data_IF_248770387122
#
_entry.id   IF_248770387122
#
_cell.length_a   1.000
_cell.length_b   1.000
_cell.length_c   1.000
_cell.angle_alpha   90.00
_cell.angle_beta   90.00
_cell.angle_gamma   90.00
#
_symmetry.space_group_name_H-M   'P 1'
#
loop_
_entity.id
_entity.type
_entity.pdbx_description
1 polymer ?
#
# COMPACT_ATOMS: atom_id res chain seq x y z
N UNK A 1 13.62 19.61 6.26
CA UNK A 1 14.34 18.60 5.29
C UNK A 1 12.86 17.70 5.26
N UNK A 2 12.74 17.27 3.90
CA UNK A 2 11.96 17.00 3.11
C UNK A 2 11.96 15.63 2.85
N UNK A 3 10.85 15.21 4.36
CA UNK A 3 10.48 13.30 4.20
C UNK A 3 10.50 12.95 2.73
N UNK A 4 11.91 11.99 2.30
CA UNK A 4 11.69 11.41 1.05
C UNK A 4 10.58 9.94 1.17
N UNK A 5 9.44 10.28 1.02
CA UNK A 5 8.57 8.81 0.67
C UNK A 5 9.19 8.00 -0.48
N UNK A 6 9.27 6.41 -0.11
CA UNK A 6 9.71 5.70 -1.05
C UNK A 6 7.91 5.54 -1.57
N UNK A 7 6.98 5.83 -1.16
CA UNK A 7 5.81 5.30 -1.92
C UNK A 7 4.66 6.73 -2.13
N UNK A 8 3.91 6.86 -2.91
CA UNK A 8 2.81 7.64 -3.69
C UNK A 8 1.50 7.80 -2.71
N UNK A 9 1.20 8.83 -2.09
CA UNK A 9 -0.05 9.21 -0.98
C UNK A 9 -1.06 7.73 -1.75
N UNK A 10 -1.32 7.51 -3.15
CA UNK A 10 -2.25 5.79 -3.26
C UNK A 10 -1.86 4.49 -2.77
N UNK A 11 -0.67 4.71 -2.69
CA UNK A 11 0.04 3.46 -2.45
C UNK A 11 0.43 3.56 -0.61
N UNK A 12 0.34 4.63 -0.34
CA UNK A 12 -0.02 4.27 1.24
C UNK A 12 -1.13 4.25 1.47
N UNK A 13 -2.26 4.85 1.12
CA UNK A 13 -3.44 4.50 1.27
C UNK A 13 -3.76 3.25 1.35
N UNK A 14 -3.80 2.66 0.01
CA UNK A 14 -3.44 0.85 0.13
C UNK A 14 -3.16 0.05 1.09
N UNK A 15 -1.89 0.06 1.29
CA UNK A 15 -1.18 -0.11 2.34
C UNK A 15 -2.12 -0.06 3.81
N UNK A 16 -2.18 1.45 4.19
CA UNK A 16 -3.02 1.64 5.25
C UNK A 16 -4.35 0.64 5.36
N UNK A 17 -5.02 1.15 4.49
CA UNK A 17 -5.97 -0.08 4.57
C UNK A 17 -6.00 -1.44 4.66
N UNK A 18 -4.74 -1.81 4.08
CA UNK A 18 -4.31 -3.31 4.05
C UNK A 18 -3.99 -3.50 5.56
N UNK A 19 -3.18 -2.75 6.39
CA UNK A 19 -2.52 -2.77 7.77
C UNK A 19 -3.76 -2.75 8.79
N UNK A 20 -4.86 -2.66 8.36
CA UNK A 20 -6.30 -2.74 9.20
C UNK A 20 -7.28 -3.97 8.48
N UNK A 21 -6.59 -4.99 7.62
CA UNK A 21 -7.13 -6.24 7.74
C UNK A 21 -8.28 -6.33 5.90
N UNK A 22 -8.35 -4.79 5.43
CA UNK A 22 -9.08 -5.26 4.65
C UNK A 22 -8.80 -6.09 3.03
N UNK A 23 -9.27 -6.16 2.58
CA UNK A 23 -9.41 -6.87 1.07
C UNK A 23 -9.00 -6.11 0.21
N UNK A 24 -8.52 -6.18 -1.30
CA UNK A 24 -8.63 -5.43 -2.36
C UNK A 24 -9.50 -4.74 -2.63
N UNK A 25 -10.54 -5.92 -2.44
CA UNK A 25 -12.12 -5.19 -2.86
C UNK A 25 -12.85 -4.10 -1.89
N UNK A 26 -12.56 -4.19 -0.83
CA UNK A 26 -12.60 -3.58 0.09
C UNK A 26 -12.30 -1.98 0.31
N UNK A 27 -10.90 -2.19 -0.18
CA UNK A 27 -10.04 -0.90 -0.60
C UNK A 27 -10.52 -0.15 -1.46
N UNK A 28 -10.78 -0.99 -2.52
CA UNK A 28 -11.45 -0.37 -4.04
C UNK A 28 -12.74 0.47 -3.88
N UNK A 29 -13.64 -0.28 -3.36
CA UNK A 29 -14.95 0.50 -3.04
C UNK A 29 -14.59 1.49 -2.03
N UNK A 30 -13.49 1.52 -0.62
CA UNK A 30 -13.40 2.44 -0.34
C UNK A 30 -13.03 3.62 -0.94
N UNK A 31 -12.02 3.82 -1.88
CA UNK A 31 -11.02 4.57 -2.66
C UNK A 31 -12.15 4.64 -3.53
N UNK A 32 -12.84 4.36 -4.20
CA UNK A 32 -13.82 4.85 -5.60
C UNK A 32 -13.16 4.31 -6.55
N UNK A 33 -12.12 2.77 -6.59
CA UNK A 33 -11.28 2.61 -7.40
C UNK A 33 -11.51 1.15 -7.70
N UNK A 34 -10.94 0.62 -9.19
CA UNK A 34 -11.12 -0.19 -9.34
C UNK A 34 -10.28 -1.56 -8.34
N UNK A 35 -10.53 -2.76 -8.04
CA UNK A 35 -9.91 -3.95 -7.46
C UNK A 35 -8.45 -3.67 -8.63
N UNK A 36 -9.05 -3.39 -10.27
CA UNK A 36 -7.39 -4.23 -10.24
C UNK A 36 -6.49 -3.02 -10.44
N UNK A 37 -6.68 -1.47 -10.41
CA UNK A 37 -6.29 -0.10 -9.66
C UNK A 37 -5.10 -0.47 -8.19
N UNK A 38 -6.19 -0.98 -7.29
CA UNK A 38 -5.64 -2.03 -5.97
C UNK A 38 -4.48 -2.59 -6.15
N UNK A 39 -4.77 -3.38 -6.97
CA UNK A 39 -3.87 -4.27 -7.07
C UNK A 39 -2.56 -3.76 -7.96
N UNK A 40 -2.39 -2.96 -8.91
CA UNK A 40 -1.59 -2.37 -9.50
C UNK A 40 -0.68 -1.37 -7.72
N UNK A 41 -1.57 -0.40 -7.47
CA UNK A 41 -1.07 0.10 -6.14
C UNK A 41 0.15 -0.73 -5.44
N UNK A 42 -0.58 -2.41 -4.92
CA UNK A 42 0.36 -2.98 -3.96
C UNK A 42 1.01 -3.76 -5.10
N UNK A 43 1.32 -3.67 -6.21
CA UNK A 43 2.35 -4.29 -7.38
C UNK A 43 3.43 -3.22 -6.79
N UNK A 44 3.28 -1.88 -7.57
CA UNK A 44 4.34 -1.05 -7.16
C UNK A 44 4.93 -0.72 -6.11
N UNK A 45 4.07 -0.86 -5.11
CA UNK A 45 4.57 -0.66 -3.41
C UNK A 45 5.55 -2.13 -3.36
N UNK A 46 5.22 -2.92 -3.81
CA UNK A 46 5.89 -4.02 -3.97
C UNK A 46 7.05 -3.67 -4.02
N UNK A 47 7.49 -3.48 -4.93
CA UNK A 47 8.56 -3.12 -5.91
C UNK A 47 9.22 -2.13 -5.23
N UNK A 48 8.58 -1.00 -4.78
CA UNK A 48 9.43 0.47 -4.17
C UNK A 48 9.98 0.25 -2.86
N UNK A 49 9.07 -1.34 -2.19
CA UNK A 49 9.63 -1.33 -0.67
C UNK A 49 10.83 -2.29 -0.92
N UNK A 50 10.37 -3.71 -2.05
CA UNK A 50 11.09 -4.53 -2.08
C UNK A 50 10.65 -6.07 -1.73
N UNK A 51 9.44 -5.53 -0.98
CA UNK A 51 8.24 -6.64 -0.15
C UNK A 51 7.89 -7.64 -1.51
N UNK A 52 7.61 -8.93 -0.90
CA UNK A 52 7.84 -10.27 -1.88
C UNK A 52 6.10 -10.93 -1.73
N UNK A 53 5.31 -10.14 -0.81
CA UNK A 53 3.89 -10.30 -0.36
C UNK A 53 3.17 -8.85 0.74
N UNK A 54 1.75 -9.02 0.46
CA UNK A 54 1.41 -7.81 0.87
C UNK A 54 1.69 -8.15 2.46
N UNK A 55 1.46 -8.45 3.27
CA UNK A 55 1.97 -8.73 5.04
C UNK A 55 3.67 -8.20 4.96
N UNK A 56 4.06 -8.38 3.79
CA UNK A 56 5.82 -8.15 4.13
C UNK A 56 5.95 -6.58 3.82
N UNK A 57 4.64 -6.60 2.68
CA UNK A 57 4.49 -4.81 2.86
C UNK A 57 4.23 -3.96 3.34
N UNK A 58 3.42 -4.31 4.05
CA UNK A 58 2.69 -3.90 5.24
C UNK A 58 3.72 -3.65 6.31
N UNK A 59 4.37 -4.72 7.11
CA UNK A 59 5.58 -4.66 8.03
C UNK A 59 6.78 -3.62 7.48
N UNK A 60 6.93 -3.53 6.32
CA UNK A 60 8.17 -3.11 6.10
C UNK A 60 7.79 -1.07 5.98
N UNK A 61 6.49 -1.28 5.62
CA UNK A 61 5.51 0.63 5.37
C UNK A 61 5.85 0.76 6.75
N UNK A 62 5.09 -0.04 7.80
CA UNK A 62 5.19 0.33 9.16
C UNK A 62 6.37 0.47 9.96
N UNK A 63 7.76 -0.60 9.79
CA UNK A 63 8.93 -0.19 9.68
C UNK A 63 9.66 1.14 9.25
N UNK A 64 9.52 1.58 7.97
CA UNK A 64 9.82 2.91 7.29
C UNK A 64 9.61 3.94 7.83
N UNK A 65 8.01 3.84 8.28
CA UNK A 65 7.33 4.82 8.85
C UNK A 65 6.65 5.23 7.24
N UNK A 66 6.13 4.89 6.87
CA UNK A 66 5.62 4.69 5.55
C UNK A 66 4.00 5.14 5.95
N UNK A 67 3.96 4.05 6.78
CA UNK A 67 2.19 3.79 7.40
C UNK A 67 2.17 4.27 8.23
#
# INVERSE_FOLDING_TARGET
MSRRYLLTPRQRECLSEAQKGRTAIQIAHKLGISEHTVNSYFSEAYRRLGARNRAHAVALAVSLGEI
#
